data_IF_479180472503
#
_entry.id   IF_479180472503
#
_cell.length_a   1.000
_cell.length_b   1.000
_cell.length_c   1.000
_cell.angle_alpha   90.00
_cell.angle_beta   90.00
_cell.angle_gamma   90.00
#
_symmetry.space_group_name_H-M   'P 1'
#
loop_
_entity.id
_entity.type
_entity.pdbx_description
1 polymer ?
#
# COMPACT_ATOMS: atom_id res chain seq x y z
N UNK A 1 -9.82 -10.68 6.59
CA UNK A 1 -9.72 -11.63 5.85
C UNK A 1 -8.90 -12.89 5.84
N UNK A 2 -7.82 -12.41 6.44
CA UNK A 2 -6.52 -13.66 6.49
C UNK A 2 -6.61 -14.03 7.55
N UNK A 3 -6.63 -13.57 8.76
CA UNK A 3 -7.43 -14.16 10.46
C UNK A 3 -8.21 -15.52 10.56
N UNK A 4 -9.37 -14.81 9.68
CA UNK A 4 -10.19 -15.69 9.83
C UNK A 4 -10.17 -17.25 8.86
N UNK A 5 -9.52 -16.91 7.98
CA UNK A 5 -9.19 -18.11 6.79
C UNK A 5 -7.83 -18.81 7.36
N UNK A 6 -6.80 -17.93 7.90
CA UNK A 6 -5.75 -18.68 9.18
C UNK A 6 -6.56 -19.67 10.07
N UNK A 7 -7.39 -19.40 10.87
CA UNK A 7 -8.07 -19.84 11.99
C UNK A 7 -9.08 -21.43 10.90
N UNK A 8 -9.59 -20.63 10.15
CA UNK A 8 -9.76 -22.17 9.40
C UNK A 8 -9.31 -23.17 8.90
N UNK A 9 -8.14 -22.72 8.18
CA UNK A 9 -6.62 -23.69 8.21
C UNK A 9 -6.32 -24.60 9.32
N UNK A 10 -6.16 -23.69 10.77
CA UNK A 10 -5.81 -23.93 11.64
C UNK A 10 -6.94 -25.62 12.17
N UNK A 11 -7.79 -25.42 12.24
CA UNK A 11 -8.46 -26.31 12.34
C UNK A 11 -8.46 -27.91 11.84
N UNK A 12 -8.07 -27.49 10.53
CA UNK A 12 -7.89 -28.39 9.27
C UNK A 12 -6.52 -29.35 9.15
N UNK A 13 -5.37 -28.24 9.82
CA UNK A 13 -3.96 -29.10 9.80
C UNK A 13 -3.73 -29.14 11.23
N UNK A 14 -4.36 -29.02 12.04
CA UNK A 14 -4.27 -29.40 13.65
C UNK A 14 -2.62 -29.48 13.94
N UNK A 15 -2.31 -29.47 15.31
CA UNK A 15 -0.86 -29.59 15.86
C UNK A 15 0.44 -28.95 15.68
N UNK A 16 0.52 -28.57 13.97
CA UNK A 16 1.42 -28.03 14.27
C UNK A 16 1.68 -26.80 13.46
N UNK A 17 0.58 -25.87 12.67
CA UNK A 17 1.25 -24.85 12.54
C UNK A 17 0.02 -23.42 13.37
N UNK A 18 0.81 -22.82 14.28
CA UNK A 18 0.83 -21.78 15.00
C UNK A 18 0.67 -20.20 14.12
N UNK A 19 -0.60 -20.51 13.60
CA UNK A 19 -0.76 -18.77 13.00
C UNK A 19 -1.14 -17.64 14.26
N UNK A 20 0.02 -16.91 14.50
CA UNK A 20 0.21 -15.63 15.31
C UNK A 20 -0.08 -14.46 14.07
N UNK A 21 -1.63 -14.85 14.14
CA UNK A 21 -2.13 -13.21 13.45
C UNK A 21 -1.51 -11.73 14.45
N UNK A 22 -0.46 -11.34 14.38
CA UNK A 22 -0.36 -10.50 15.10
C UNK A 22 -0.67 -9.16 13.90
N UNK A 23 -1.72 -7.96 14.62
CA UNK A 23 -2.05 -7.16 13.22
C UNK A 23 -0.95 -6.14 13.17
N UNK A 24 0.10 -7.04 12.66
CA UNK A 24 1.22 -6.07 12.50
C UNK A 24 1.04 -4.94 11.02
N UNK A 25 1.78 -3.79 11.05
CA UNK A 25 1.77 -3.16 9.60
C UNK A 25 2.91 -3.86 8.75
N UNK A 26 2.93 -4.19 7.89
CA UNK A 26 4.17 -4.66 6.47
C UNK A 26 4.70 -4.29 6.57
N UNK A 27 5.40 -3.26 7.51
CA UNK A 27 6.53 -2.52 7.08
C UNK A 27 7.38 -3.06 7.67
N UNK A 28 8.54 -2.33 6.91
CA UNK A 28 10.15 -2.45 7.10
C UNK A 28 10.64 -3.19 8.34
N UNK A 29 10.18 -2.12 9.39
CA UNK A 29 10.43 -2.38 10.73
C UNK A 29 9.89 -3.48 11.47
N UNK A 30 8.74 -4.15 11.26
CA UNK A 30 8.29 -5.21 11.66
C UNK A 30 8.68 -6.55 10.82
N UNK A 31 9.12 -6.18 9.54
CA UNK A 31 10.20 -7.76 9.19
C UNK A 31 11.32 -7.61 9.88
N UNK A 32 12.16 -6.78 10.08
CA UNK A 32 13.05 -6.73 10.60
C UNK A 32 13.13 -7.08 12.04
N UNK A 33 12.15 -7.04 12.66
CA UNK A 33 12.11 -7.12 14.28
C UNK A 33 11.61 -8.84 14.17
N UNK A 34 10.75 -9.04 13.04
CA UNK A 34 10.59 -10.96 12.85
C UNK A 34 11.84 -11.84 12.35
N UNK A 35 12.75 -10.82 11.28
CA UNK A 35 13.62 -11.48 11.05
C UNK A 35 14.62 -11.73 12.53
N UNK A 36 15.39 -10.64 13.36
CA UNK A 36 15.62 -10.46 14.29
C UNK A 36 15.36 -11.39 15.55
N UNK A 37 14.28 -11.82 15.20
CA UNK A 37 13.68 -13.11 16.67
C UNK A 37 13.92 -14.06 15.87
N UNK A 38 13.40 -14.53 14.88
CA UNK A 38 13.33 -15.89 14.12
C UNK A 38 14.67 -16.56 14.31
N UNK A 39 14.72 -17.74 14.82
CA UNK A 39 15.50 -18.89 14.99
C UNK A 39 15.70 -19.64 13.62
N UNK A 40 17.05 -20.34 13.26
CA UNK A 40 17.54 -20.93 12.04
C UNK A 40 16.56 -22.19 11.93
N UNK A 41 16.19 -22.76 13.34
CA UNK A 41 15.95 -24.16 13.65
C UNK A 41 14.03 -23.97 13.81
N UNK A 42 13.23 -22.74 13.63
CA UNK A 42 11.87 -22.89 13.79
C UNK A 42 11.51 -21.97 12.77
N UNK A 43 10.82 -22.61 11.63
CA UNK A 43 10.75 -22.37 10.36
C UNK A 43 9.37 -21.53 10.85
N UNK A 44 8.94 -20.19 10.51
CA UNK A 44 7.95 -19.33 10.46
C UNK A 44 8.03 -18.60 9.34
N UNK A 45 6.38 -18.34 9.13
CA UNK A 45 5.65 -17.83 8.10
C UNK A 45 5.23 -16.06 8.08
N UNK A 46 5.95 -15.48 7.12
CA UNK A 46 5.86 -13.91 7.49
C UNK A 46 5.09 -13.88 6.03
N UNK A 47 3.83 -12.68 6.03
CA UNK A 47 2.85 -12.32 5.02
C UNK A 47 3.06 -10.52 4.73
N UNK A 48 4.25 -10.57 3.84
CA UNK A 48 4.09 -9.24 3.68
C UNK A 48 4.00 -9.11 1.74
N UNK A 49 3.63 -7.70 1.66
CA UNK A 49 3.62 -7.12 0.42
C UNK A 49 5.07 -7.23 -0.40
N UNK A 50 4.75 -7.20 -1.73
CA UNK A 50 5.79 -7.61 -2.85
C UNK A 50 6.65 -6.02 -2.76
N UNK A 51 5.89 -5.46 -2.53
CA UNK A 51 6.72 -3.48 -2.69
C UNK A 51 7.55 -3.31 -1.50
N UNK A 52 7.14 -4.10 -0.64
CA UNK A 52 8.34 -4.17 0.55
C UNK A 52 9.83 -4.94 0.15
N UNK A 53 9.65 -5.58 -0.51
CA UNK A 53 11.12 -6.36 -0.94
C UNK A 53 11.80 -5.43 -2.16
N UNK A 54 10.87 -5.34 -3.32
CA UNK A 54 10.94 -4.32 -4.36
C UNK A 54 11.07 -2.67 -4.29
N UNK A 55 10.11 -2.26 -3.55
CA UNK A 55 10.21 -0.61 -3.66
C UNK A 55 11.02 0.04 -2.62
N UNK A 56 10.86 -0.55 -1.89
CA UNK A 56 10.77 0.03 -0.37
C UNK A 56 13.02 0.06 -0.52
N UNK A 57 13.36 -1.22 -0.76
CA UNK A 57 14.31 -2.04 -0.97
C UNK A 57 15.44 -1.11 -1.88
N UNK A 58 14.88 -0.43 -3.21
CA UNK A 58 15.95 0.49 -3.29
C UNK A 58 15.05 2.12 -3.34
N UNK A 59 14.31 2.69 -3.16
CA UNK A 59 14.27 3.96 -2.53
C UNK A 59 14.23 4.23 -0.82
N UNK A 60 14.40 3.18 -0.22
CA UNK A 60 14.94 3.51 1.20
C UNK A 60 15.67 2.44 1.96
N UNK A 61 17.06 2.43 1.41
CA UNK A 61 17.82 0.72 1.57
C UNK A 61 18.27 0.96 3.16
N UNK A 62 18.24 1.92 3.84
CA UNK A 62 18.50 2.27 5.42
C UNK A 62 17.74 1.83 6.23
N UNK A 63 16.10 1.79 5.66
CA UNK A 63 14.66 1.06 6.76
C UNK A 63 14.94 -1.05 6.79
N UNK A 64 15.61 -1.08 5.85
CA UNK A 64 16.23 -2.63 5.51
C UNK A 64 16.94 -3.31 6.23
N UNK A 65 16.70 -4.03 7.21
CA UNK A 65 18.22 -4.83 7.78
C UNK A 65 17.87 -6.49 7.41
N UNK A 66 17.54 -6.65 6.39
CA UNK A 66 17.42 -8.07 5.83
C UNK A 66 17.34 -7.94 4.30
N UNK A 67 17.49 -8.92 3.41
CA UNK A 67 17.70 -8.96 1.48
C UNK A 67 16.37 -10.12 1.20
N UNK A 68 16.47 -10.19 -0.07
CA UNK A 68 15.77 -11.30 -0.94
C UNK A 68 16.61 -12.63 -0.01
N UNK A 69 18.24 -12.93 -0.12
CA UNK A 69 18.41 -14.18 0.09
C UNK A 69 18.23 -14.61 1.31
N UNK A 70 17.98 -13.48 2.88
CA UNK A 70 17.03 -14.11 4.02
C UNK A 70 16.08 -14.55 4.01
N UNK A 71 15.19 -15.21 2.70
CA UNK A 71 13.84 -15.59 2.91
C UNK A 71 13.48 -16.40 1.46
N UNK A 72 12.54 -17.52 1.88
CA UNK A 72 12.70 -18.74 1.10
C UNK A 72 10.94 -18.12 0.86
N UNK A 73 10.78 -17.75 -0.37
CA UNK A 73 9.19 -17.42 -1.19
C UNK A 73 8.35 -18.51 -1.47
N UNK A 74 7.20 -18.74 -0.44
CA UNK A 74 6.48 -19.99 -0.72
C UNK A 74 5.71 -19.83 -2.05
N UNK A 75 5.02 -18.60 -1.84
CA UNK A 75 3.61 -18.58 -2.91
C UNK A 75 3.02 -17.46 -2.51
N UNK A 76 2.56 -16.80 -3.62
CA UNK A 76 1.92 -15.65 -3.99
C UNK A 76 0.46 -15.78 -3.81
N UNK A 77 -0.03 -15.39 -2.64
CA UNK A 77 -1.65 -15.59 -1.95
C UNK A 77 -2.87 -14.65 -3.02
N UNK A 78 -2.16 -13.75 -3.27
CA UNK A 78 -3.71 -12.76 -4.19
C UNK A 78 -2.40 -12.04 -4.68
N UNK A 79 -3.03 -11.27 -5.80
CA UNK A 79 -2.95 -10.28 -6.08
C UNK A 79 -4.14 -9.40 -6.44
N UNK A 80 -3.55 -7.67 -6.40
CA UNK A 80 -4.51 -6.86 -5.74
C UNK A 80 -4.00 -5.10 -7.41
N UNK A 81 -5.66 -4.79 -7.58
CA UNK A 81 -5.10 -3.74 -8.40
C UNK A 81 -4.99 -2.44 -7.14
N UNK A 82 -4.11 -1.80 -8.07
CA UNK A 82 -4.11 -0.39 -7.54
C UNK A 82 -5.09 0.42 -8.48
N UNK A 83 -5.75 1.82 -7.83
CA UNK A 83 -6.25 2.40 -8.22
C UNK A 83 -5.92 3.79 -7.86
N UNK A 84 -6.08 5.02 -8.34
CA UNK A 84 -6.12 6.24 -8.65
C UNK A 84 -7.52 6.33 -7.78
N UNK A 85 -7.97 7.41 -6.82
CA UNK A 85 -9.02 7.91 -6.57
C UNK A 85 -9.00 9.57 -6.26
N UNK A 86 -10.08 10.42 -6.68
CA UNK A 86 -9.97 11.61 -6.29
C UNK A 86 -11.33 12.33 -5.63
N UNK A 87 -10.79 13.66 -5.17
CA UNK A 87 -11.88 14.12 -4.41
C UNK A 87 -13.35 14.05 -5.58
N UNK A 88 -14.04 13.70 -4.76
CA UNK A 88 -15.72 13.93 -5.87
C UNK A 88 -15.81 15.36 -6.21
N UNK A 89 -15.14 16.35 -5.47
CA UNK A 89 -15.67 17.43 -5.62
C UNK A 89 -14.33 18.31 -6.87
N UNK A 90 -13.91 17.57 -7.41
CA UNK A 90 -13.34 17.67 -8.43
C UNK A 90 -13.65 17.31 -10.02
N UNK A 91 -14.48 16.22 -9.78
CA UNK A 91 -15.42 15.41 -10.63
C UNK A 91 -14.69 15.31 -12.00
N UNK A 92 -13.31 14.40 -11.57
CA UNK A 92 -12.47 13.57 -12.54
C UNK A 92 -12.60 12.20 -12.29
N UNK A 93 -13.31 11.83 -13.82
CA UNK A 93 -14.06 10.64 -13.70
C UNK A 93 -12.97 9.22 -14.89
N UNK A 94 -12.14 10.63 -15.45
CA UNK A 94 -11.00 9.41 -16.17
C UNK A 94 -10.05 9.96 -16.45
N UNK A 95 -8.60 9.66 -17.47
CA UNK A 95 -7.80 10.03 -17.93
C UNK A 95 -7.63 11.30 -18.10
N UNK A 96 -8.65 11.92 -19.08
CA UNK A 96 -8.43 12.83 -19.73
C UNK A 96 -8.88 14.00 -19.05
N UNK A 97 -10.16 14.19 -18.18
CA UNK A 97 -10.70 15.22 -17.14
C UNK A 97 -9.07 14.95 -16.07
N UNK A 98 -8.19 13.98 -16.03
CA UNK A 98 -7.47 14.81 -15.12
C UNK A 98 -6.34 15.00 -15.53
N UNK A 99 -5.77 15.33 -17.15
CA UNK A 99 -4.96 15.58 -17.81
C UNK A 99 -5.40 17.19 -17.48
N UNK A 100 -6.96 17.20 -18.07
CA UNK A 100 -7.35 18.84 -18.35
C UNK A 100 -7.00 20.05 -16.62
N UNK A 101 -7.40 18.56 -15.95
CA UNK A 101 -7.22 19.61 -14.56
C UNK A 101 -5.49 19.91 -14.23
N UNK A 102 -4.45 18.81 -14.49
CA UNK A 102 -2.87 19.58 -14.58
C UNK A 102 -2.68 20.38 -15.42
N UNK A 103 -3.48 20.57 -16.38
CA UNK A 103 -3.38 22.02 -17.21
C UNK A 103 -3.24 23.27 -16.86
N UNK A 104 -4.08 22.56 -15.79
CA UNK A 104 -4.14 24.27 -15.17
C UNK A 104 -2.79 24.96 -14.58
N UNK A 105 -2.05 23.84 -14.30
CA UNK A 105 -1.05 24.43 -13.50
C UNK A 105 -1.38 24.38 -12.07
N UNK A 106 -2.45 23.75 -11.50
CA UNK A 106 -2.56 23.31 -9.99
C UNK A 106 -1.70 22.60 -9.21
N UNK A 107 -0.91 22.81 -7.92
CA UNK A 107 -0.18 21.75 -7.37
C UNK A 107 -0.62 20.71 -6.63
N UNK A 108 -0.52 19.81 -6.85
CA UNK A 108 -1.57 18.91 -6.13
C UNK A 108 -1.25 18.12 -4.96
N UNK A 109 -1.90 17.69 -3.82
CA UNK A 109 -1.52 16.38 -3.20
C UNK A 109 -2.63 15.14 -3.42
N UNK A 110 -1.23 14.15 -2.96
CA UNK A 110 -1.83 12.61 -3.43
C UNK A 110 -1.25 12.01 -1.62
N UNK A 111 -2.59 11.54 -1.24
CA UNK A 111 -2.44 11.02 -0.20
C UNK A 111 -1.93 9.44 -0.43
N UNK A 112 -0.66 8.82 0.35
CA UNK A 112 -0.44 7.07 0.73
C UNK A 112 0.13 6.64 1.58
N UNK A 113 -0.01 5.78 1.70
CA UNK A 113 0.50 4.71 3.14
C UNK A 113 2.06 4.62 3.14
N UNK A 114 2.56 5.81 3.72
CA UNK A 114 4.00 6.03 3.85
C UNK A 114 4.34 6.74 2.88
N UNK A 115 5.63 7.58 2.78
CA UNK A 115 6.06 8.48 1.81
C UNK A 115 6.64 7.65 0.77
N UNK A 116 7.22 6.57 1.26
CA UNK A 116 7.92 5.68 0.09
C UNK A 116 7.53 4.35 -0.13
N UNK A 117 6.09 4.07 0.36
CA UNK A 117 5.37 2.72 -0.29
C UNK A 117 5.37 3.00 -1.80
N UNK A 118 4.44 1.56 -2.17
CA UNK A 118 4.18 1.41 -3.32
C UNK A 118 3.40 2.48 -3.81
N UNK A 119 2.41 3.09 -3.34
CA UNK A 119 1.62 4.10 -3.76
C UNK A 119 1.78 5.42 -3.71
N UNK A 120 3.21 5.53 -3.00
CA UNK A 120 3.84 7.12 -3.55
C UNK A 120 4.30 6.99 -4.59
N UNK A 121 5.20 5.57 -5.19
CA UNK A 121 6.22 5.34 -6.18
C UNK A 121 5.07 5.21 -7.41
N UNK A 122 3.75 4.91 -6.76
CA UNK A 122 2.97 4.49 -8.52
C UNK A 122 2.25 5.62 -8.52
N UNK A 123 1.62 6.43 -7.74
CA UNK A 123 1.58 7.77 -7.93
C UNK A 123 3.14 9.05 -8.76
N UNK A 124 4.58 8.63 -7.92
CA UNK A 124 5.15 9.43 -8.73
C UNK A 124 5.53 9.09 -10.04
N UNK A 125 5.40 7.89 -10.60
CA UNK A 125 5.43 7.59 -11.75
C UNK A 125 4.46 7.72 -12.72
N UNK A 126 3.36 7.66 -12.57
CA UNK A 126 2.26 8.07 -13.50
C UNK A 126 2.07 9.65 -13.78
N UNK A 127 2.50 10.38 -12.99
CA UNK A 127 2.63 11.98 -13.11
C UNK A 127 4.32 12.00 -13.66
N UNK A 128 4.69 11.63 -13.20
CA UNK A 128 6.02 11.62 -14.14
C UNK A 128 6.40 11.37 -15.37
N UNK A 129 5.48 10.35 -15.82
CA UNK A 129 5.48 9.89 -17.23
C UNK A 129 4.43 11.02 -17.75
N UNK A 130 3.73 11.37 -17.15
CA UNK A 130 2.47 12.59 -17.72
C UNK A 130 3.73 13.72 -17.90
N UNK A 131 4.42 14.11 -17.43
CA UNK A 131 4.90 15.58 -18.00
C UNK A 131 5.06 16.69 -16.47
N UNK A 132 3.79 15.55 -15.39
CA UNK A 132 3.35 16.60 -13.96
C UNK A 132 4.04 16.47 -12.99
N UNK A 133 5.72 15.46 -12.92
CA UNK A 133 6.14 14.95 -11.94
C UNK A 133 6.49 16.21 -10.48
N UNK A 134 6.42 17.68 -11.43
CA UNK A 134 7.13 19.06 -10.71
C UNK A 134 5.78 19.53 -9.25
N UNK A 135 4.64 18.89 -10.37
CA UNK A 135 3.19 19.66 -9.60
C UNK A 135 2.52 18.79 -8.20
N UNK A 136 3.03 17.68 -7.74
CA UNK A 136 2.62 17.05 -6.95
C UNK A 136 3.07 16.90 -5.64
N UNK A 137 2.58 16.95 -4.85
CA UNK A 137 2.77 16.79 -3.43
C UNK A 137 2.56 15.24 -2.52
N UNK A 138 3.11 14.42 -2.25
CA UNK A 138 3.08 12.78 -1.66
C UNK A 138 2.84 13.45 -0.21
N UNK A 139 1.73 13.34 0.52
CA UNK A 139 1.34 13.24 1.44
C UNK A 139 1.23 11.57 2.67
N UNK A 140 1.65 11.70 3.17
CA UNK A 140 2.15 9.94 4.12
C UNK A 140 1.17 10.13 5.23
N UNK A 141 0.12 9.01 4.65
CA UNK A 141 -0.59 8.66 6.00
C UNK A 141 -0.31 7.45 6.95
N UNK A 142 -0.70 6.56 7.82
CA UNK A 142 -0.42 5.76 8.42
C UNK A 142 -0.91 4.43 8.02
N UNK A 143 -1.97 4.77 7.10
CA UNK A 143 -2.89 3.77 6.94
C UNK A 143 -2.93 3.77 5.38
N UNK A 144 -3.18 2.92 4.18
CA UNK A 144 -4.55 3.55 3.18
C UNK A 144 -5.78 3.68 3.42
N UNK A 145 -6.24 3.42 4.61
CA UNK A 145 -7.70 3.47 5.03
C UNK A 145 -7.70 5.27 5.87
N UNK A 146 -6.74 5.99 6.04
CA UNK A 146 -6.56 7.05 6.10
C UNK A 146 -6.10 7.80 5.23
N UNK A 147 -5.51 7.88 4.15
CA UNK A 147 -5.34 8.20 2.85
C UNK A 147 -6.51 8.36 2.16
N UNK A 148 -7.58 7.29 2.45
CA UNK A 148 -8.74 7.66 1.64
C UNK A 148 -9.94 8.71 2.00
N UNK A 149 -9.64 8.27 3.16
CA UNK A 149 -10.78 8.86 4.35
C UNK A 149 -10.46 10.60 3.80
N UNK A 150 -8.83 10.72 3.84
CA UNK A 150 -8.19 12.27 3.22
C UNK A 150 -8.68 12.85 1.89
N UNK A 151 -8.64 11.93 1.46
CA UNK A 151 -9.47 12.47 -0.18
C UNK A 151 -10.63 12.84 0.25
N UNK A 152 -11.71 11.68 0.60
CA UNK A 152 -13.24 11.79 0.61
C UNK A 152 -13.27 13.14 1.75
N UNK A 153 -13.13 13.74 2.48
CA UNK A 153 -12.74 15.02 3.20
C UNK A 153 -12.33 16.02 2.68
N UNK A 154 -11.19 15.93 1.75
CA UNK A 154 -10.84 17.17 0.33
C UNK A 154 -9.42 17.78 1.06
N UNK A 155 -8.77 16.62 1.55
CA UNK A 155 -7.26 17.12 2.59
C UNK A 155 -6.28 17.23 1.69
N UNK A 156 -6.92 16.21 0.70
CA UNK A 156 -5.96 15.78 -0.43
C UNK A 156 -6.50 15.90 -1.87
N UNK A 157 -6.31 16.23 -2.71
CA UNK A 157 -6.81 16.14 -4.34
C UNK A 157 -6.89 14.91 -4.35
N UNK A 158 -6.02 13.69 -4.16
CA UNK A 158 -6.19 12.23 -4.90
C UNK A 158 -5.45 11.10 -3.82
N UNK A 159 -5.48 9.90 -4.30
CA UNK A 159 -4.86 9.07 -3.46
C UNK A 159 -4.57 7.65 -4.48
N UNK A 160 -3.99 7.13 -3.92
CA UNK A 160 -3.95 5.75 -4.56
C UNK A 160 -3.77 4.70 -4.01
N UNK A 161 -4.19 3.80 -3.62
CA UNK A 161 -4.54 2.55 -2.79
C UNK A 161 -4.63 1.21 -3.21
N UNK A 162 -4.90 0.28 -3.15
CA UNK A 162 -5.39 -1.22 -3.24
C UNK A 162 -7.05 -1.19 -3.35
N UNK A 163 -6.83 -1.43 -4.28
CA UNK A 163 -9.35 -1.03 -4.59
C UNK A 163 -10.27 -1.75 -3.45
N UNK A 164 -9.56 -2.90 -2.89
CA UNK A 164 -10.06 -3.26 -1.38
C UNK A 164 -10.19 -2.25 -0.96
N UNK A 165 -9.42 -1.51 -0.84
CA UNK A 165 -9.47 -0.07 0.66
C UNK A 165 -10.14 0.90 0.43
N UNK A 166 -10.39 1.12 -1.45
CA UNK A 166 -11.00 2.42 -1.23
C UNK A 166 -12.49 2.27 -1.53
N UNK A 167 -13.00 0.89 -2.42
CA UNK A 167 -14.33 0.27 -2.61
C UNK A 167 -15.73 0.72 -1.50
N UNK A 168 -15.28 1.00 0.33
CA UNK A 168 -16.44 1.35 0.78
C UNK A 168 -16.42 3.27 0.28
N UNK A 169 -15.58 3.59 0.40
CA UNK A 169 -15.52 5.49 0.33
C UNK A 169 -15.91 5.36 -0.77
N UNK A 170 -16.10 5.04 -2.06
CA UNK A 170 -16.26 4.91 -3.22
C UNK A 170 -17.83 4.75 -3.40
N UNK A 171 -18.43 3.75 -2.68
CA UNK A 171 -19.76 3.53 -2.85
C UNK A 171 -20.43 4.87 -1.83
N UNK A 172 -19.84 5.48 -1.09
CA UNK A 172 -20.02 6.31 -0.58
C UNK A 172 -20.76 7.82 -1.12
N UNK A 173 -19.86 7.39 -2.22
CA UNK A 173 -19.90 8.88 -3.22
C UNK A 173 -18.70 9.57 -2.57
N UNK A 174 -18.02 9.58 -1.62
CA UNK A 174 -16.85 10.55 -1.13
C UNK A 174 -15.62 10.76 -2.23
N UNK A 175 -15.38 9.47 -2.86
CA UNK A 175 -14.27 9.63 -4.19
C UNK A 175 -14.83 9.43 -5.57
N UNK A 176 -14.26 9.35 -6.47
CA UNK A 176 -14.35 9.15 -7.73
C UNK A 176 -13.22 8.03 -8.41
#
# INVERSE_FOLDING_TARGET
MVSQKAASLSNTYSDKIILVADAVKGDAATVNSWVAETKANDPELVFAGEGLFSITSILDPAKMQFTYDDFEFVENLYSSVFVMSADSKLNIKNIDDLKTYMETGNQISIAANGATGSEAFLAAALFGSMGYGDQIKIVAYSSAAEAAQAVAKGETNFAVSHQSQILETYQQGGVT
#
